data_IF_288212287725
#
_entry.id   IF_288212287725
#
_cell.length_a   1.000
_cell.length_b   1.000
_cell.length_c   1.000
_cell.angle_alpha   90.00
_cell.angle_beta   90.00
_cell.angle_gamma   90.00
#
_symmetry.space_group_name_H-M   'P 1'
#
loop_
_entity.id
_entity.type
_entity.pdbx_description
1 polymer ?
#
# COMPACT_ATOMS: atom_id res chain seq x y z
N UNK A 1 20.30 -10.66 -14.31
CA UNK A 1 19.71 -11.61 -13.91
C UNK A 1 18.33 -11.30 -13.77
N UNK A 2 17.63 -11.98 -13.67
CA UNK A 2 15.81 -11.94 -13.41
C UNK A 2 15.73 -11.21 -12.26
N UNK A 3 15.52 -10.36 -11.74
CA UNK A 3 15.35 -9.97 -10.08
C UNK A 3 13.69 -10.68 -10.03
N UNK A 4 14.67 -12.15 -9.42
CA UNK A 4 12.58 -12.15 -8.76
C UNK A 4 12.18 -11.32 -7.48
N UNK A 5 10.57 -11.00 -7.83
CA UNK A 5 10.01 -10.21 -7.30
C UNK A 5 9.24 -11.50 -5.89
N UNK A 6 9.77 -10.62 -4.76
CA UNK A 6 9.37 -11.56 -3.39
C UNK A 6 8.05 -10.59 -2.84
N UNK A 7 6.99 -10.79 -3.77
CA UNK A 7 5.88 -9.63 -3.48
C UNK A 7 5.59 -9.65 -1.60
N UNK A 8 5.53 -10.95 -1.24
CA UNK A 8 5.32 -10.90 0.34
C UNK A 8 6.09 -10.49 1.21
N UNK A 9 7.44 -10.40 0.99
CA UNK A 9 9.10 -10.11 1.67
C UNK A 9 8.57 -8.72 1.40
N UNK A 10 8.63 -8.41 0.14
CA UNK A 10 8.48 -6.85 0.33
C UNK A 10 7.21 -5.61 0.49
N UNK A 11 6.34 -6.77 0.65
CA UNK A 11 5.21 -6.09 0.52
C UNK A 11 5.05 -6.12 2.79
N UNK A 12 5.64 -6.81 2.94
CA UNK A 12 6.14 -6.82 4.72
C UNK A 12 7.29 -6.10 5.25
N UNK A 13 8.16 -5.67 4.44
CA UNK A 13 9.00 -4.72 4.54
C UNK A 13 8.20 -3.10 4.34
N UNK A 14 7.77 -3.08 3.09
CA UNK A 14 6.61 -1.97 3.19
C UNK A 14 6.18 -1.92 3.71
N UNK A 15 5.25 -2.50 4.64
CA UNK A 15 4.64 -2.19 5.93
C UNK A 15 5.15 -1.81 7.09
N UNK A 16 6.39 -3.10 7.22
CA UNK A 16 6.97 -2.32 8.64
C UNK A 16 7.28 -1.01 8.68
N UNK A 17 7.82 -0.36 7.66
CA UNK A 17 7.67 0.86 7.20
C UNK A 17 6.81 2.10 7.18
N UNK A 18 6.01 1.60 7.02
CA UNK A 18 4.77 2.53 7.11
C UNK A 18 4.24 2.36 8.56
N UNK A 19 4.39 1.32 9.40
CA UNK A 19 3.93 1.13 10.89
C UNK A 19 5.50 2.18 11.64
N UNK A 20 6.61 2.10 11.05
CA UNK A 20 7.71 2.66 11.40
C UNK A 20 7.19 4.14 11.59
N UNK A 21 6.37 4.72 10.95
CA UNK A 21 6.29 6.42 10.29
C UNK A 21 5.05 6.02 11.16
N UNK A 22 4.19 5.64 11.52
CA UNK A 22 2.79 5.72 11.91
C UNK A 22 2.90 5.91 13.81
N UNK A 23 4.47 4.99 13.84
CA UNK A 23 4.83 5.02 15.84
C UNK A 23 5.51 6.30 15.66
N UNK A 24 6.16 6.80 15.09
CA UNK A 24 6.89 7.88 15.15
C UNK A 24 6.57 9.05 15.05
N UNK A 25 5.41 9.23 14.43
CA UNK A 25 3.59 10.27 14.29
C UNK A 25 3.32 10.32 15.39
N UNK A 26 2.92 9.52 16.45
CA UNK A 26 2.13 9.69 17.49
C UNK A 26 3.36 9.35 18.73
N UNK A 27 4.62 9.18 18.82
CA UNK A 27 5.17 9.07 19.89
C UNK A 27 5.97 10.50 19.71
N UNK A 28 6.72 10.51 20.94
CA UNK A 28 7.36 11.86 21.22
C UNK A 28 8.87 11.78 20.93
N UNK A 29 9.40 11.08 19.92
CA UNK A 29 10.72 10.55 19.82
C UNK A 29 11.66 11.99 19.80
N UNK A 30 13.06 11.87 20.19
CA UNK A 30 14.16 13.51 19.97
C UNK A 30 14.35 12.97 18.64
N UNK A 31 14.37 14.52 18.18
CA UNK A 31 14.32 14.88 16.50
C UNK A 31 16.09 14.25 15.91
N UNK A 32 16.53 14.64 16.79
CA UNK A 32 18.01 14.52 17.02
C UNK A 32 18.72 13.29 16.80
N UNK A 33 17.75 12.21 17.30
CA UNK A 33 18.24 10.64 16.98
C UNK A 33 17.14 10.57 15.72
N UNK A 34 16.05 10.62 15.70
CA UNK A 34 15.29 9.94 14.74
C UNK A 34 14.76 10.85 13.53
N UNK A 35 15.32 11.91 13.03
CA UNK A 35 14.81 12.72 12.73
C UNK A 35 15.03 12.52 10.95
N UNK A 36 16.43 11.98 10.78
CA UNK A 36 16.88 11.67 9.46
C UNK A 36 16.51 10.23 9.15
N UNK A 37 16.32 9.22 10.08
CA UNK A 37 15.47 7.93 9.76
C UNK A 37 13.76 7.58 9.34
N UNK A 38 13.39 9.18 9.88
CA UNK A 38 12.32 8.92 9.40
C UNK A 38 12.09 9.65 8.11
N UNK A 39 12.71 10.48 7.73
CA UNK A 39 12.94 10.94 6.32
C UNK A 39 13.35 10.01 5.77
N UNK A 40 14.35 9.30 5.81
CA UNK A 40 14.64 8.34 4.47
C UNK A 40 13.53 6.90 4.92
N UNK A 41 13.32 7.02 6.22
CA UNK A 41 12.07 5.69 5.76
C UNK A 41 10.76 5.98 4.97
N UNK A 42 10.26 7.68 4.83
CA UNK A 42 9.52 8.18 4.02
C UNK A 42 9.44 8.10 2.97
N UNK A 43 10.72 8.00 2.54
CA UNK A 43 11.43 8.33 0.73
C UNK A 43 11.49 6.67 0.57
N UNK A 44 11.99 6.10 1.17
CA UNK A 44 11.99 4.44 0.98
C UNK A 44 10.66 4.16 0.64
N UNK A 45 9.42 4.31 1.65
CA UNK A 45 7.89 3.38 1.69
C UNK A 45 7.96 4.57 0.30
N UNK A 46 7.52 5.49 -0.41
CA UNK A 46 7.55 6.12 -1.21
C UNK A 46 7.84 5.14 -2.32
N UNK A 47 8.91 4.95 -2.73
CA UNK A 47 9.24 4.56 -3.62
C UNK A 47 9.29 3.05 -3.99
N UNK A 48 9.14 2.72 -2.67
CA UNK A 48 8.78 0.97 -2.23
C UNK A 48 7.19 0.70 -3.07
N UNK A 49 6.27 1.53 -1.97
CA UNK A 49 4.77 1.73 -2.92
C UNK A 49 4.40 1.47 -4.23
N UNK A 50 4.56 2.76 -4.46
CA UNK A 50 4.85 3.28 -6.20
C UNK A 50 5.11 2.09 -6.69
N UNK A 51 6.08 1.41 -7.07
CA UNK A 51 7.19 0.08 -7.54
C UNK A 51 5.83 -0.93 -7.58
N UNK A 52 5.62 -1.28 -6.01
CA UNK A 52 4.92 -2.80 -6.00
C UNK A 52 3.67 -2.23 -6.38
N UNK A 53 2.60 -1.36 -6.26
CA UNK A 53 1.55 -1.03 -6.94
C UNK A 53 1.65 -0.89 -8.60
N UNK A 54 2.54 -0.45 -9.35
CA UNK A 54 2.09 -0.90 -10.44
C UNK A 54 2.58 -1.78 -10.82
N UNK A 55 3.37 -3.19 -10.46
CA UNK A 55 3.46 -4.43 -10.28
C UNK A 55 2.24 -4.96 -10.32
N UNK A 56 1.51 -5.14 -9.25
CA UNK A 56 0.19 -5.70 -8.60
C UNK A 56 -0.63 -4.91 -9.89
N UNK A 57 -1.31 -4.11 -9.98
CA UNK A 57 -2.06 -3.33 -10.93
C UNK A 57 -2.06 -3.57 -12.24
N UNK A 58 -0.50 -3.74 -12.72
CA UNK A 58 -0.05 -4.24 -14.24
C UNK A 58 -0.38 -5.65 -14.33
N UNK A 59 -0.40 -6.46 -13.35
CA UNK A 59 -0.75 -8.32 -13.32
C UNK A 59 -1.95 -8.55 -13.02
N UNK A 60 -3.53 -8.35 -13.44
CA UNK A 60 -4.47 -9.01 -12.97
C UNK A 60 -4.87 -10.76 -12.59
N UNK A 61 -3.63 -11.36 -13.18
CA UNK A 61 -3.63 -12.69 -12.90
C UNK A 61 -2.35 -13.32 -11.85
N UNK A 62 -1.70 -12.61 -11.19
CA UNK A 62 -0.99 -12.33 -10.17
C UNK A 62 -1.52 -13.61 -9.13
N UNK A 63 -0.98 -14.41 -8.75
CA UNK A 63 -1.37 -15.16 -7.36
C UNK A 63 -1.17 -14.31 -6.08
N UNK A 64 -2.80 -14.46 -5.38
CA UNK A 64 -2.51 -13.51 -4.28
C UNK A 64 -2.65 -12.57 -4.59
N UNK A 65 -3.19 -11.90 -6.12
CA UNK A 65 -2.96 -10.40 -5.86
C UNK A 65 -4.16 -9.96 -5.35
N UNK A 66 -5.36 -10.44 -4.37
CA UNK A 66 -6.28 -9.90 -3.66
C UNK A 66 -5.73 -9.70 -2.19
N UNK A 67 -4.95 -10.78 -1.69
CA UNK A 67 -3.81 -10.08 -0.39
C UNK A 67 -3.33 -9.22 -0.97
N UNK A 68 -2.27 -9.30 -1.84
CA UNK A 68 -1.19 -8.11 -2.40
C UNK A 68 -2.13 -6.87 -2.51
N UNK A 69 -3.38 -6.65 -2.78
CA UNK A 69 -3.91 -5.45 -3.29
C UNK A 69 -4.48 -4.44 -2.09
N UNK A 70 -5.03 -5.70 -0.96
CA UNK A 70 -5.35 -5.69 0.21
C UNK A 70 -4.29 -5.11 1.05
N UNK A 71 -3.21 -5.74 1.10
CA UNK A 71 -2.14 -5.07 2.16
C UNK A 71 -1.45 -3.74 1.66
N UNK A 72 -1.52 -3.66 0.30
CA UNK A 72 -0.76 -2.24 -0.51
C UNK A 72 -1.43 -1.37 0.13
N UNK A 73 -2.95 -1.47 -0.15
CA UNK A 73 -4.08 0.00 0.45
C UNK A 73 -4.05 0.02 1.66
N UNK A 74 -3.75 -1.02 2.43
CA UNK A 74 -3.67 -0.49 4.18
C UNK A 74 -1.70 0.03 4.37
N UNK A 75 -1.20 -0.19 3.56
CA UNK A 75 0.64 0.14 3.84
C UNK A 75 0.02 1.57 3.73
N UNK A 76 -0.06 1.68 2.26
CA UNK A 76 -0.33 3.05 1.45
C UNK A 76 -1.64 3.87 2.48
N UNK A 77 -2.39 3.76 3.16
CA UNK A 77 -3.31 4.51 3.96
C UNK A 77 -2.43 4.83 5.25
N UNK A 78 -1.82 3.90 5.51
CA UNK A 78 -1.32 4.11 7.21
C UNK A 78 0.37 4.89 7.01
N UNK A 79 1.08 4.86 5.98
CA UNK A 79 1.86 5.56 5.38
C UNK A 79 1.38 7.44 5.15
N UNK A 80 0.68 7.54 4.07
CA UNK A 80 0.16 8.68 4.23
C UNK A 80 -0.65 9.51 5.24
N UNK A 81 -1.45 8.78 6.34
CA UNK A 81 -1.79 9.27 7.28
C UNK A 81 -0.64 10.04 8.65
N UNK A 82 0.62 8.62 8.42
CA UNK A 82 1.55 8.91 9.10
C UNK A 82 2.13 10.41 8.76
N UNK A 83 2.80 10.45 7.61
CA UNK A 83 3.56 11.20 6.69
C UNK A 83 2.89 12.92 7.26
N UNK A 84 1.56 12.68 7.12
CA UNK A 84 0.52 13.79 6.84
C UNK A 84 0.70 14.14 8.57
N UNK A 85 0.97 13.47 9.45
CA UNK A 85 0.84 13.43 10.67
C UNK A 85 2.29 14.31 11.30
N UNK A 86 3.21 13.62 10.70
CA UNK A 86 4.73 14.17 11.29
C UNK A 86 5.11 15.41 10.53
N UNK A 87 4.30 15.79 9.48
CA UNK A 87 4.54 17.57 9.27
C UNK A 87 3.39 18.55 9.74
N UNK A 88 2.77 18.51 10.66
CA UNK A 88 2.09 18.90 11.58
C UNK A 88 2.56 19.66 12.67
N UNK A 89 2.56 21.23 12.53
CA UNK A 89 3.20 22.18 13.64
C UNK A 89 3.18 22.07 14.86
N UNK A 90 2.14 20.96 15.36
CA UNK A 90 2.15 20.04 16.78
C UNK A 90 2.88 19.12 17.48
N UNK A 91 3.54 18.25 15.74
CA UNK A 91 3.91 17.26 15.96
C UNK A 91 5.96 17.90 16.12
N UNK A 92 6.64 16.71 17.29
CA UNK A 92 7.74 17.26 17.77
C UNK A 92 8.79 16.84 16.40
N UNK A 93 8.58 15.67 15.61
CA UNK A 93 9.37 15.72 14.17
C UNK A 93 8.85 17.04 13.41
N UNK A 94 8.44 17.90 13.63
CA UNK A 94 7.97 18.84 12.13
C UNK A 94 8.97 19.84 11.63
N UNK A 95 10.08 20.53 12.85
CA UNK A 95 10.93 20.91 12.99
C UNK A 95 12.13 20.18 12.28
N UNK A 96 12.56 18.91 12.29
CA UNK A 96 13.61 18.39 11.68
C UNK A 96 13.26 17.91 10.11
N UNK A 97 12.22 17.52 10.21
CA UNK A 97 11.52 17.63 8.70
C UNK A 97 11.00 18.94 7.69
N UNK A 98 11.37 20.22 8.07
CA UNK A 98 10.58 21.43 8.10
C UNK A 98 11.03 21.43 6.24
N UNK A 99 12.59 21.21 6.21
CA UNK A 99 13.35 21.26 4.88
C UNK A 99 12.24 20.35 3.81
N UNK A 100 12.00 18.98 3.83
CA UNK A 100 11.40 18.60 3.15
C UNK A 100 9.87 18.43 3.47
N UNK A 101 9.24 19.48 4.11
CA UNK A 101 7.96 19.75 4.22
C UNK A 101 6.79 19.47 2.90
N UNK A 102 7.30 20.38 2.41
CA UNK A 102 6.40 20.09 0.92
C UNK A 102 6.80 19.00 0.38
N UNK A 103 7.64 18.16 -0.03
CA UNK A 103 7.89 16.68 -0.56
C UNK A 103 7.24 15.83 0.44
N UNK A 104 7.13 15.74 1.63
CA UNK A 104 6.27 15.39 2.61
C UNK A 104 4.78 14.96 2.75
N UNK A 105 4.31 16.43 2.28
CA UNK A 105 3.37 16.48 2.16
C UNK A 105 2.30 16.52 0.84
N UNK A 106 3.33 16.36 -0.74
CA UNK A 106 2.75 15.56 -1.53
C UNK A 106 3.25 14.22 -1.94
N UNK A 107 3.61 13.71 -0.76
CA UNK A 107 4.03 12.17 -1.45
C UNK A 107 2.22 11.81 0.05
N UNK A 108 2.03 12.16 1.11
CA UNK A 108 1.34 11.88 1.72
C UNK A 108 -0.32 11.42 1.70
N UNK A 109 -0.12 13.14 0.13
CA UNK A 109 -1.85 13.04 -0.58
C UNK A 109 -1.25 11.95 -1.64
N UNK A 110 -0.04 11.20 -2.29
CA UNK A 110 -0.31 10.16 -3.09
C UNK A 110 -0.56 9.29 -2.42
N UNK A 111 -0.08 9.11 -1.48
CA UNK A 111 -0.45 7.59 -0.49
C UNK A 111 -1.43 7.28 -0.48
N UNK A 112 -2.43 8.37 0.08
CA UNK A 112 -3.97 8.80 -0.03
C UNK A 112 -4.55 7.96 -0.73
N UNK A 113 -4.41 8.86 -1.97
CA UNK A 113 -5.06 8.70 -3.60
C UNK A 113 -4.88 7.05 -3.55
N UNK A 114 -3.45 6.56 -3.70
CA UNK A 114 -2.86 5.70 -4.10
C UNK A 114 -3.77 4.23 -3.31
N UNK A 115 -3.86 4.12 -2.09
CA UNK A 115 -4.61 3.55 -1.36
C UNK A 115 -6.24 3.27 -1.44
N UNK A 116 -6.94 4.55 -1.71
CA UNK A 116 -8.44 4.79 -2.28
C UNK A 116 -8.39 4.18 -3.49
N UNK A 117 -7.69 4.33 -4.61
CA UNK A 117 -7.00 3.71 -6.33
C UNK A 117 -7.34 1.62 -5.91
N UNK A 118 -6.78 1.56 -4.90
CA UNK A 118 -6.04 0.11 -4.44
C UNK A 118 -6.90 -0.27 -3.95
N UNK A 119 -8.46 0.24 -3.06
CA UNK A 119 -9.39 -0.35 -2.80
C UNK A 119 -10.30 -0.68 -3.49
N UNK A 120 -10.83 0.26 -4.49
CA UNK A 120 -11.06 0.24 -5.55
C UNK A 120 -11.01 -0.65 -6.58
N UNK A 121 -10.03 -1.11 -6.74
CA UNK A 121 -9.46 -1.81 -7.31
C UNK A 121 -9.44 -3.62 -6.94
N UNK A 122 -9.25 -3.66 -5.83
CA UNK A 122 -9.62 -4.44 -4.77
C UNK A 122 -11.11 -4.91 -4.74
N UNK A 123 -12.17 -4.32 -4.95
CA UNK A 123 -13.67 -4.25 -5.08
C UNK A 123 -13.91 -4.53 -5.89
N UNK A 124 -13.63 -4.23 -7.45
CA UNK A 124 -13.30 -4.81 -8.80
C UNK A 124 -13.27 -6.26 -9.11
N UNK A 125 -11.79 -6.39 -8.77
CA UNK A 125 -11.76 -7.87 -8.38
C UNK A 125 -12.20 -8.42 -7.63
N UNK A 126 -13.06 -8.41 -6.76
CA UNK A 126 -13.82 -9.30 -6.06
C UNK A 126 -15.03 -9.79 -6.74
N UNK A 127 -15.72 -8.70 -7.14
CA UNK A 127 -16.39 -8.11 -7.83
C UNK A 127 -16.76 -9.27 -9.05
N UNK A 128 -15.64 -9.44 -10.10
CA UNK A 128 -15.00 -9.81 -11.53
C UNK A 128 -14.84 -11.72 -10.74
N UNK A 129 -14.49 -11.84 -9.68
CA UNK A 129 -14.27 -13.08 -9.22
C UNK A 129 -15.33 -14.06 -9.11
N UNK A 130 -16.45 -13.53 -7.96
CA UNK A 130 -17.87 -13.62 -7.65
C UNK A 130 -18.57 -13.79 -9.34
N UNK A 131 -18.26 -13.17 -9.92
CA UNK A 131 -18.82 -13.44 -11.56
C UNK A 131 -18.76 -14.77 -12.18
N UNK A 132 -17.50 -15.64 -11.76
CA UNK A 132 -17.32 -16.27 -12.38
C UNK A 132 -17.65 -18.03 -11.70
N UNK A 133 -18.06 -18.18 -10.76
CA UNK A 133 -18.84 -18.78 -10.03
C UNK A 133 -20.24 -19.17 -10.14
N UNK A 134 -21.14 -18.13 -10.71
CA UNK A 134 -22.20 -18.32 -10.90
C UNK A 134 -22.45 -18.70 -12.04
N UNK A 135 -22.34 -19.10 -13.12
CA UNK A 135 -22.07 -19.36 -14.50
C UNK A 135 -21.75 -20.81 -15.06
N UNK A 136 -22.37 -21.98 -14.42
CA UNK A 136 -23.15 -23.25 -14.61
C UNK A 136 -24.77 -22.75 -14.79
N UNK A 137 -25.04 -22.83 -15.54
CA UNK A 137 -26.67 -23.02 -15.67
C UNK A 137 -27.39 -24.46 -15.54
N UNK A 138 -27.94 -24.71 -15.01
CA UNK A 138 -28.24 -26.14 -14.62
C UNK A 138 -28.49 -26.63 -15.88
N UNK A 139 -28.86 -26.16 -17.19
CA UNK A 139 -29.26 -26.57 -18.18
C UNK A 139 -28.16 -27.44 -19.27
N UNK A 140 -26.52 -26.70 -19.05
CA UNK A 140 -25.93 -27.31 -19.36
C UNK A 140 -25.43 -28.73 -18.56
N UNK A 141 -25.07 -28.41 -17.44
CA UNK A 141 -25.25 -29.54 -16.60
C UNK A 141 -25.39 -31.12 -16.81
N UNK A 142 -27.08 -30.91 -17.29
CA UNK A 142 -27.95 -31.71 -17.58
C UNK A 142 -27.61 -32.49 -19.13
N UNK A 143 -27.06 -31.44 -20.00
CA UNK A 143 -26.32 -32.28 -21.68
C UNK A 143 -25.25 -32.99 -21.31
N UNK A 144 -24.43 -32.83 -19.90
CA UNK A 144 -23.21 -33.73 -19.71
C UNK A 144 -23.57 -34.58 -18.85
N UNK A 145 -24.79 -35.07 -18.44
CA UNK A 145 -25.01 -36.27 -17.93
C UNK A 145 -25.92 -36.99 -18.66
N UNK A 146 -26.37 -36.90 -20.18
CA UNK A 146 -26.98 -37.79 -20.95
C UNK A 146 -25.95 -38.79 -22.00
N UNK A 147 -25.02 -38.96 -21.45
CA UNK A 147 -24.02 -39.85 -22.11
C UNK A 147 -23.86 -40.99 -20.98
#
# INVERSE_FOLDING_TARGET
MPHVVHYQDDLFLIDSLARFLADASRLDPDPDIVGDSVLSAARSVDGALRRTRDLVVSNPHLVDRLDYLRLLSRAARTAGDAIAELIRPQNPLSGALSSSSDELGRMARAHQAAADELTDALHTALDDGSAGEDLVSGDELSELLRE
#
